data_IF_942498988280
#
_entry.id   IF_942498988280
#
_cell.length_a   1.000
_cell.length_b   1.000
_cell.length_c   1.000
_cell.angle_alpha   90.00
_cell.angle_beta   90.00
_cell.angle_gamma   90.00
#
_symmetry.space_group_name_H-M   'P 1'
#
loop_
_entity.id
_entity.type
_entity.pdbx_description
1 polymer ?
#
# COMPACT_ATOMS: atom_id res chain seq x y z
N UNK A 1 8.23 -14.05 -1.26
CA UNK A 1 7.05 -14.72 -1.49
C UNK A 1 5.84 -13.77 -0.86
N UNK A 2 5.05 -13.51 -1.21
CA UNK A 2 4.05 -12.36 -1.03
C UNK A 2 2.58 -13.18 -0.81
N UNK A 3 2.54 -14.52 -0.10
CA UNK A 3 1.54 -14.74 -0.17
C UNK A 3 0.14 -15.16 0.00
N UNK A 4 0.34 -13.81 1.31
CA UNK A 4 -1.05 -13.51 2.12
C UNK A 4 -1.06 -11.86 1.95
N UNK A 5 -1.82 -11.47 0.64
CA UNK A 5 -2.38 -9.94 0.26
C UNK A 5 -3.04 -9.74 0.80
N UNK A 6 -3.62 -8.43 0.98
CA UNK A 6 -4.97 -8.24 1.39
C UNK A 6 -5.08 -6.72 0.65
N UNK A 7 -6.59 -6.38 -0.42
CA UNK A 7 -6.45 -5.04 -0.90
C UNK A 7 -8.06 -4.25 -0.05
N UNK A 8 -7.25 -3.00 0.09
CA UNK A 8 -7.57 -2.07 1.18
C UNK A 8 -8.45 -0.86 0.02
N UNK A 9 -9.50 -0.46 0.55
CA UNK A 9 -9.79 0.83 -0.15
C UNK A 9 -9.41 1.74 0.32
N UNK A 10 -9.00 2.81 -0.16
CA UNK A 10 -8.30 4.10 0.45
C UNK A 10 -9.16 5.19 1.30
N UNK A 11 -10.05 4.36 2.26
CA UNK A 11 -10.85 5.19 3.21
C UNK A 11 -10.24 5.61 4.42
N UNK A 12 -9.54 6.39 4.84
CA UNK A 12 -8.39 7.29 5.92
C UNK A 12 -8.43 6.19 6.91
N UNK A 13 -9.24 5.56 7.50
CA UNK A 13 -9.60 4.46 8.33
C UNK A 13 -8.26 3.42 8.33
N UNK A 14 -9.09 2.74 7.13
CA UNK A 14 -8.18 1.73 6.45
C UNK A 14 -6.57 2.21 6.25
N UNK A 15 -6.65 3.20 5.49
CA UNK A 15 -4.80 3.49 5.41
C UNK A 15 -4.48 3.33 7.03
N UNK A 16 -4.87 3.95 8.02
CA UNK A 16 -4.05 4.19 9.09
C UNK A 16 -3.78 3.04 10.22
N UNK A 17 -4.51 1.69 9.79
CA UNK A 17 -4.30 0.49 10.29
C UNK A 17 -3.06 -0.22 9.39
N UNK A 18 -2.46 0.02 8.29
CA UNK A 18 -1.40 0.30 7.43
C UNK A 18 0.11 1.37 8.05
N UNK A 19 0.02 1.98 9.01
CA UNK A 19 0.69 3.09 9.57
C UNK A 19 2.11 2.00 9.93
N UNK A 20 3.14 2.27 9.80
CA UNK A 20 4.46 1.49 10.39
C UNK A 20 4.62 0.31 9.65
N UNK A 21 3.88 0.13 8.38
CA UNK A 21 3.86 -1.24 8.03
C UNK A 21 4.71 -1.18 6.41
N UNK A 22 5.21 -2.04 5.66
CA UNK A 22 5.75 -2.31 4.64
C UNK A 22 4.64 -2.63 3.36
N UNK A 23 4.13 -1.63 2.60
CA UNK A 23 2.92 -2.06 2.09
C UNK A 23 3.62 -1.89 0.50
N UNK A 24 3.12 -2.28 -0.41
CA UNK A 24 3.19 -2.55 -1.96
C UNK A 24 1.99 -1.49 -2.70
N UNK A 25 2.57 -0.75 -3.72
CA UNK A 25 1.69 0.20 -4.41
C UNK A 25 2.00 0.08 -5.40
N UNK A 26 0.55 0.07 -6.46
CA UNK A 26 0.47 0.26 -7.87
C UNK A 26 0.25 1.46 -8.13
N UNK A 27 0.81 2.38 -9.05
CA UNK A 27 0.16 3.10 -9.68
C UNK A 27 -0.02 3.31 -11.33
N UNK A 28 -0.77 4.15 -12.01
CA UNK A 28 -1.20 4.64 -13.07
C UNK A 28 -0.73 3.97 -14.18
N UNK A 29 0.42 4.30 -14.73
CA UNK A 29 1.42 3.54 -15.44
C UNK A 29 2.10 2.53 -15.50
N UNK A 30 1.32 1.80 -14.35
CA UNK A 30 2.20 0.65 -13.84
C UNK A 30 3.16 0.64 -13.15
N UNK A 31 4.15 1.65 -12.56
CA UNK A 31 4.93 1.70 -11.57
C UNK A 31 4.60 0.80 -10.02
N UNK A 32 5.83 0.22 -9.64
CA UNK A 32 5.56 -0.83 -8.24
C UNK A 32 6.44 -0.03 -7.38
N UNK A 33 5.82 0.53 -6.50
CA UNK A 33 6.48 1.28 -5.16
C UNK A 33 6.42 0.22 -3.76
N UNK A 34 7.35 -0.29 -2.95
CA UNK A 34 7.65 -0.96 -1.98
C UNK A 34 8.29 -0.22 -0.66
N UNK A 35 7.67 0.61 -0.09
CA UNK A 35 8.20 0.91 1.47
C UNK A 35 7.57 0.75 2.48
N UNK A 36 8.03 1.35 3.31
CA UNK A 36 7.07 1.62 4.82
C UNK A 36 6.73 2.99 4.81
N UNK A 37 5.13 2.87 4.98
CA UNK A 37 3.88 3.74 4.94
C UNK A 37 3.79 4.36 6.71
N UNK A 38 4.69 5.52 6.65
CA UNK A 38 4.83 6.79 7.40
C UNK A 38 3.92 7.42 7.93
N UNK A 39 2.93 8.05 7.18
CA UNK A 39 1.79 8.97 7.09
C UNK A 39 0.77 8.90 5.89
N UNK A 40 0.11 9.67 6.12
CA UNK A 40 -1.23 9.88 4.94
C UNK A 40 -1.93 11.32 5.61
N UNK A 41 -2.35 12.25 4.63
CA UNK A 41 -2.92 13.36 5.02
C UNK A 41 -4.65 13.40 4.59
N UNK A 42 -5.33 14.33 5.06
CA UNK A 42 -6.92 14.20 4.74
C UNK A 42 -7.27 13.95 3.51
N UNK A 43 -5.99 14.34 2.62
CA UNK A 43 -6.48 13.87 0.86
C UNK A 43 -6.10 11.66 0.85
N UNK A 44 -5.57 11.29 1.62
CA UNK A 44 -5.37 10.31 2.00
C UNK A 44 -3.87 9.76 0.52
N UNK A 45 -3.17 10.88 0.40
CA UNK A 45 -2.00 10.91 0.06
C UNK A 45 -1.32 10.34 0.56
N UNK A 46 -0.02 9.20 0.29
CA UNK A 46 0.61 8.33 0.62
C UNK A 46 1.98 9.00 0.89
N UNK A 47 2.80 8.75 2.17
CA UNK A 47 4.15 9.02 2.52
C UNK A 47 4.71 7.72 2.78
N UNK A 48 5.75 7.01 1.62
CA UNK A 48 6.49 6.00 2.34
C UNK A 48 7.86 6.51 2.58
N UNK A 49 8.83 5.86 3.15
CA UNK A 49 10.04 5.55 3.38
C UNK A 49 10.57 4.53 3.20
N UNK A 50 12.30 4.53 2.76
CA UNK A 50 12.64 3.35 2.48
C UNK A 50 12.15 2.28 0.88
N UNK A 51 11.79 3.74 0.22
CA UNK A 51 11.15 3.35 -1.15
C UNK A 51 11.79 2.70 -2.27
N UNK A 52 11.17 1.62 -2.57
CA UNK A 52 12.19 1.16 -3.99
C UNK A 52 11.06 1.36 -4.93
N UNK A 53 11.18 1.82 -6.46
CA UNK A 53 10.57 1.98 -7.69
C UNK A 53 10.87 0.77 -8.52
N UNK A 54 9.77 -0.18 -8.58
CA UNK A 54 10.02 -1.05 -9.99
C UNK A 54 9.66 -0.55 -11.09
N UNK A 55 9.92 -0.57 -12.25
CA UNK A 55 9.88 -0.29 -13.82
C UNK A 55 9.40 -1.13 -14.25
N UNK A 56 8.54 -1.81 -14.78
CA UNK A 56 7.98 -3.06 -15.42
C UNK A 56 8.38 -3.04 -17.08
N UNK A 57 8.13 -1.86 -17.64
CA UNK A 57 9.09 -1.59 -18.91
C UNK A 57 10.03 -1.64 -19.02
N UNK A 58 10.65 -1.35 -18.66
CA UNK A 58 12.58 -1.38 -18.76
C UNK A 58 13.36 -2.17 -17.99
N UNK A 59 12.16 -3.00 -16.76
CA UNK A 59 12.81 -4.01 -15.64
C UNK A 59 13.62 -3.66 -15.14
N UNK A 60 13.55 -2.66 -14.64
CA UNK A 60 14.60 -1.51 -13.60
C UNK A 60 14.14 -1.81 -12.13
N UNK A 61 14.82 -1.73 -11.23
CA UNK A 61 14.31 -1.49 -9.87
C UNK A 61 15.30 0.22 -9.45
N UNK A 62 14.73 0.96 -8.59
CA UNK A 62 15.71 2.52 -8.34
C UNK A 62 15.31 2.25 -6.68
N UNK A 63 16.64 2.44 -5.88
CA UNK A 63 15.99 3.49 -4.37
C UNK A 63 15.45 4.72 -4.74
N UNK A 64 14.35 5.20 -4.14
CA UNK A 64 13.78 6.38 -4.09
C UNK A 64 13.84 6.88 -2.65
N UNK A 65 14.08 6.55 -1.77
CA UNK A 65 14.25 6.78 -0.34
C UNK A 65 12.68 7.22 0.43
N UNK A 66 12.71 8.84 0.21
CA UNK A 66 11.31 9.24 0.74
C UNK A 66 10.39 9.76 -0.42
N UNK A 67 9.74 8.93 -0.92
CA UNK A 67 8.28 10.03 -1.69
C UNK A 67 6.78 10.22 -1.08
N UNK A 68 6.40 10.81 -1.54
CA UNK A 68 4.72 10.81 -1.55
C UNK A 68 3.79 10.46 -3.01
N UNK A 69 3.08 9.80 -2.96
CA UNK A 69 2.28 9.47 -3.83
C UNK A 69 0.69 9.57 -3.75
N UNK A 70 0.51 10.40 -4.45
CA UNK A 70 -0.77 10.95 -4.93
C UNK A 70 -1.89 10.03 -5.03
N UNK A 71 -3.08 9.93 -4.43
CA UNK A 71 -4.36 9.39 -4.10
C UNK A 71 -4.98 8.80 -5.77
N UNK A 72 -4.49 10.13 -6.69
CA UNK A 72 -4.95 10.27 -8.13
C UNK A 72 -4.71 9.08 -8.92
N UNK A 73 -3.24 8.90 -7.98
CA UNK A 73 -2.41 7.84 -9.54
C UNK A 73 -2.51 6.40 -8.80
N UNK A 74 -3.32 6.05 -7.46
CA UNK A 74 -3.30 4.94 -6.74
C UNK A 74 -4.11 3.89 -7.68
N UNK A 75 -3.53 2.51 -7.73
CA UNK A 75 -4.67 1.73 -8.43
C UNK A 75 -4.88 0.57 -7.29
N UNK A 76 -3.09 0.16 -6.67
CA UNK A 76 -3.56 -0.86 -5.68
C UNK A 76 -2.78 -0.56 -4.48
N UNK A 77 -3.24 -0.81 -3.42
CA UNK A 77 -2.55 -0.99 -1.89
C UNK A 77 -2.04 -2.33 -1.64
N UNK A 78 -1.41 -2.95 -1.37
CA UNK A 78 -1.13 -4.90 -0.84
C UNK A 78 -0.28 -4.12 0.19
N UNK A 79 -0.72 -4.95 1.24
CA UNK A 79 0.16 -5.47 2.73
C UNK A 79 0.25 -7.07 2.68
N UNK A 80 0.91 -7.69 3.66
CA UNK A 80 1.05 -8.31 4.66
C UNK A 80 0.03 -8.84 5.40
N UNK A 81 -0.60 -10.19 5.05
CA UNK A 81 -1.61 -10.37 6.13
C UNK A 81 -1.24 -10.28 7.48
N UNK A 82 -0.37 -10.58 7.99
CA UNK A 82 0.57 -10.94 9.68
C UNK A 82 0.49 -9.21 9.73
N UNK A 83 0.20 -8.33 9.23
CA UNK A 83 0.46 -6.90 9.44
C UNK A 83 -0.53 -6.10 10.02
N UNK A 84 -1.98 -6.35 9.66
CA UNK A 84 -2.97 -5.96 9.79
C UNK A 84 -2.81 -6.10 11.63
N UNK A 85 -3.02 -5.18 12.62
CA UNK A 85 -3.56 -5.49 14.03
C UNK A 85 -4.86 -5.14 14.54
N UNK A 86 -5.53 -6.75 14.04
CA UNK A 86 -6.73 -6.97 14.52
C UNK A 86 -6.86 -6.87 15.79
N UNK A 87 -7.42 -5.52 16.07
CA UNK A 87 -8.45 -5.45 17.37
C UNK A 87 -9.62 -5.61 17.01
N UNK A 88 -10.20 -6.64 17.49
CA UNK A 88 -11.08 -7.23 16.79
C UNK A 88 -11.61 -8.48 16.11
N UNK A 89 -11.35 -9.64 16.19
CA UNK A 89 -11.34 -11.20 15.63
C UNK A 89 -12.98 -11.13 15.12
N UNK A 90 -13.74 -10.43 15.05
CA UNK A 90 -15.14 -10.51 14.73
C UNK A 90 -15.30 -10.12 12.97
N UNK A 91 -14.31 -9.38 12.12
CA UNK A 91 -14.49 -8.99 10.67
C UNK A 91 -13.71 -9.42 9.32
N UNK A 92 -12.40 -10.43 9.91
CA UNK A 92 -11.18 -10.82 8.65
C UNK A 92 -12.16 -11.57 7.49
N UNK A 93 -13.81 -11.30 7.54
CA UNK A 93 -14.77 -12.43 6.38
C UNK A 93 -14.78 -11.38 5.25
N UNK A 94 -15.09 -9.50 5.99
CA UNK A 94 -15.41 -8.66 5.25
C UNK A 94 -14.32 -8.33 4.26
N UNK A 95 -13.02 -8.39 4.43
CA UNK A 95 -11.89 -7.94 3.40
C UNK A 95 -11.75 -9.04 2.17
N UNK A 96 -12.05 -9.87 1.91
CA UNK A 96 -12.11 -10.63 1.01
C UNK A 96 -12.74 -10.18 -0.42
N UNK A 97 -13.27 -9.22 -0.03
CA UNK A 97 -13.99 -8.73 -1.57
C UNK A 97 -13.23 -7.19 -1.41
N UNK A 98 -12.28 -6.72 -2.53
CA UNK A 98 -12.11 -5.50 -3.10
C UNK A 98 -11.69 -5.76 -4.26
N UNK A 99 -12.59 -5.81 -5.21
CA UNK A 99 -12.30 -5.55 -6.91
C UNK A 99 -12.53 -4.18 -7.38
N UNK A 100 -11.28 -3.75 -8.06
CA UNK A 100 -11.75 -2.91 -9.24
C UNK A 100 -11.04 -3.57 -10.62
#
# INVERSE_FOLDING_TARGET
HFSDELMLEPKPEGLRKLLGRRIQITIVDGRVFTGNFICTDQRCNIVLDHAIEYQPKTNQTREVALITISLEHLVTIKAQAQDIKTEEEGKLSDLKNVIV
#
